data_IF_757933777514
#
_entry.id   IF_757933777514
#
_cell.length_a   1.000
_cell.length_b   1.000
_cell.length_c   1.000
_cell.angle_alpha   90.00
_cell.angle_beta   90.00
_cell.angle_gamma   90.00
#
_symmetry.space_group_name_H-M   'P 1'
#
loop_
_entity.id
_entity.type
_entity.pdbx_description
1 polymer ?
#
# COMPACT_ATOMS: atom_id res chain seq x y z
N UNK A 1 -16.85 -20.78 14.86
CA UNK A 1 -15.31 -21.12 14.30
C UNK A 1 -14.31 -20.42 15.55
N UNK A 2 -13.73 -21.54 16.37
CA UNK A 2 -12.67 -20.53 17.86
C UNK A 2 -11.27 -20.94 16.56
N UNK A 3 -10.79 -19.77 16.10
CA UNK A 3 -9.11 -19.37 16.30
C UNK A 3 -8.20 -19.41 17.43
N UNK A 4 -7.51 -20.14 17.33
CA UNK A 4 -6.90 -20.13 18.59
C UNK A 4 -5.64 -18.90 18.55
N UNK A 5 -5.98 -17.70 19.58
CA UNK A 5 -4.67 -16.63 19.31
C UNK A 5 -3.88 -16.63 19.30
N UNK A 6 -3.08 -17.60 20.57
CA UNK A 6 -1.94 -18.20 20.48
C UNK A 6 -1.44 -18.53 19.12
N UNK A 7 -1.83 -19.14 17.95
CA UNK A 7 -1.41 -19.60 16.66
C UNK A 7 -1.33 -18.73 15.70
N UNK A 8 -2.02 -17.75 15.50
CA UNK A 8 -2.44 -16.31 15.01
C UNK A 8 -1.25 -15.22 15.62
N UNK A 9 -1.03 -14.98 17.03
CA UNK A 9 0.02 -14.07 17.34
C UNK A 9 1.35 -15.18 17.76
N UNK A 10 1.96 -14.58 17.60
CA UNK A 10 3.68 -15.04 17.51
C UNK A 10 3.93 -15.14 18.76
N UNK A 11 3.72 -13.77 19.32
CA UNK A 11 4.02 -12.89 20.86
C UNK A 11 3.23 -13.94 22.24
N UNK A 12 3.59 -14.27 23.02
CA UNK A 12 2.84 -14.44 24.07
C UNK A 12 2.58 -13.24 24.76
N UNK A 13 3.12 -12.13 25.08
CA UNK A 13 2.54 -11.00 25.52
C UNK A 13 1.26 -10.33 24.84
N UNK A 14 1.50 -10.52 22.89
CA UNK A 14 -0.09 -10.45 22.32
C UNK A 14 -1.07 -11.00 23.34
N UNK A 15 -0.76 -12.54 22.87
CA UNK A 15 -1.57 -13.43 23.15
C UNK A 15 -2.37 -12.83 24.72
N UNK A 16 -1.90 -12.54 25.76
CA UNK A 16 -2.07 -12.26 27.05
C UNK A 16 -2.99 -10.65 27.03
N UNK A 17 -2.42 -9.77 25.77
CA UNK A 17 -3.30 -8.42 26.01
C UNK A 17 -4.84 -9.03 25.54
N UNK A 18 -4.70 -9.94 24.15
CA UNK A 18 -5.59 -10.02 23.34
C UNK A 18 -6.81 -11.29 24.35
N UNK A 19 -6.39 -11.88 25.40
CA UNK A 19 -7.42 -12.70 26.37
C UNK A 19 -8.00 -11.84 27.34
N UNK A 20 -7.30 -10.00 26.93
CA UNK A 20 -8.22 -8.97 27.92
C UNK A 20 -8.78 -8.56 27.31
N UNK A 21 -9.17 -8.20 25.92
CA UNK A 21 -10.27 -7.50 24.54
C UNK A 21 -11.47 -8.23 24.46
N UNK A 22 -12.53 -7.47 25.06
CA UNK A 22 -13.67 -7.75 24.75
C UNK A 22 -14.11 -8.06 23.53
N UNK A 23 -13.24 -7.56 22.51
CA UNK A 23 -13.37 -8.12 20.88
C UNK A 23 -12.51 -8.92 20.52
N UNK A 24 -11.97 -10.12 20.91
CA UNK A 24 -10.64 -10.60 21.10
C UNK A 24 -10.14 -11.07 19.60
N UNK A 25 -11.22 -11.74 18.90
CA UNK A 25 -11.14 -12.25 17.41
C UNK A 25 -10.74 -10.99 16.87
N UNK A 26 -11.40 -10.01 16.97
CA UNK A 26 -11.50 -8.45 15.76
C UNK A 26 -10.20 -7.91 16.01
N UNK A 27 -9.22 -8.22 17.47
CA UNK A 27 -7.74 -7.72 17.33
C UNK A 27 -7.25 -8.52 17.17
N UNK A 28 -7.37 -10.04 17.56
CA UNK A 28 -6.11 -10.91 16.42
C UNK A 28 -6.14 -10.70 15.27
N UNK A 29 -7.57 -10.88 14.59
CA UNK A 29 -7.64 -10.48 13.29
C UNK A 29 -6.83 -8.99 12.46
N UNK A 30 -6.72 -7.78 13.57
CA UNK A 30 -6.61 -6.41 13.24
C UNK A 30 -5.11 -6.61 12.73
N UNK A 31 -4.13 -7.28 14.44
CA UNK A 31 -2.76 -7.56 14.41
C UNK A 31 -2.07 -8.57 13.10
N UNK A 32 -2.86 -9.58 12.83
CA UNK A 32 -2.54 -9.84 11.86
C UNK A 32 -2.62 -9.81 10.44
N UNK A 33 -3.78 -8.99 10.45
CA UNK A 33 -3.64 -7.92 8.64
C UNK A 33 -2.46 -7.23 8.39
N UNK A 34 -2.31 -6.86 9.92
CA UNK A 34 -0.99 -5.25 9.83
C UNK A 34 0.50 -6.00 10.19
N UNK A 35 0.29 -7.03 10.19
CA UNK A 35 1.99 -7.63 10.39
C UNK A 35 2.42 -8.26 8.98
N UNK A 36 2.03 -7.61 7.71
CA UNK A 36 2.61 -8.08 6.23
C UNK A 36 2.76 -9.52 5.85
N UNK A 37 1.48 -10.34 6.62
CA UNK A 37 1.66 -11.68 6.51
C UNK A 37 1.65 -12.37 5.13
N UNK A 38 2.65 -13.41 4.83
CA UNK A 38 2.48 -13.81 3.30
C UNK A 38 1.40 -14.89 3.42
N UNK A 39 1.30 -15.24 2.03
CA UNK A 39 0.12 -16.57 1.50
C UNK A 39 0.58 -17.67 2.27
N UNK A 40 1.73 -17.84 2.20
CA UNK A 40 2.00 -19.14 2.77
C UNK A 40 2.11 -19.20 4.23
N UNK A 41 2.24 -18.10 4.66
CA UNK A 41 2.04 -18.45 6.48
C UNK A 41 0.46 -18.48 6.80
N UNK A 42 -0.26 -18.05 6.09
CA UNK A 42 -1.87 -18.00 6.09
C UNK A 42 -2.34 -19.56 6.19
N UNK A 43 -1.58 -20.08 4.71
CA UNK A 43 -1.48 -21.34 4.54
C UNK A 43 -1.09 -22.46 5.69
N UNK A 44 0.18 -22.49 6.32
CA UNK A 44 0.41 -23.27 7.15
C UNK A 44 -0.24 -23.08 8.55
N UNK A 45 -0.31 -21.65 8.56
CA UNK A 45 -1.83 -21.63 9.72
C UNK A 45 -3.24 -22.11 9.47
N UNK A 46 -3.32 -22.35 8.56
CA UNK A 46 -5.20 -23.02 8.15
C UNK A 46 -4.49 -24.75 7.97
N UNK A 47 -3.09 -25.25 8.09
CA UNK A 47 -3.48 -26.48 7.72
C UNK A 47 -3.01 -26.60 9.05
N UNK A 48 -2.14 -25.96 10.45
CA UNK A 48 -1.56 -26.28 12.10
C UNK A 48 -3.09 -26.51 12.67
N UNK A 49 -4.03 -25.65 12.05
CA UNK A 49 -5.22 -25.54 12.59
C UNK A 49 -6.59 -26.52 12.25
N UNK A 50 -5.72 -27.64 10.94
CA UNK A 50 -6.60 -28.43 10.33
C UNK A 50 -8.02 -28.10 9.73
N UNK A 51 -7.77 -26.65 9.43
CA UNK A 51 -8.66 -26.10 8.14
C UNK A 51 -8.51 -25.84 7.03
N UNK A 52 -8.48 -27.42 6.53
CA UNK A 52 -8.17 -27.96 5.30
C UNK A 52 -9.04 -27.69 4.40
N UNK A 53 -10.68 -26.96 4.01
CA UNK A 53 -11.64 -26.61 3.23
C UNK A 53 -11.39 -24.97 3.11
N UNK A 54 -10.93 -24.29 3.93
CA UNK A 54 -10.40 -23.26 3.51
C UNK A 54 -9.22 -23.31 2.72
N UNK A 55 -8.21 -23.83 3.35
CA UNK A 55 -6.66 -23.94 2.48
C UNK A 55 -6.69 -23.99 1.32
N UNK A 56 -7.53 -25.47 1.04
CA UNK A 56 -7.90 -26.05 -0.60
C UNK A 56 -8.64 -24.97 -1.00
N UNK A 57 -9.27 -24.42 -1.08
CA UNK A 57 -9.97 -23.18 -1.22
C UNK A 57 -9.03 -22.16 -2.26
N UNK A 58 -8.22 -21.76 -1.70
CA UNK A 58 -7.45 -20.81 -1.51
C UNK A 58 -6.16 -21.14 -2.80
N UNK A 59 -5.65 -22.35 -2.10
CA UNK A 59 -4.95 -23.16 -3.21
C UNK A 59 -5.60 -23.36 -4.74
N UNK A 60 -6.52 -23.79 -4.73
CA UNK A 60 -7.54 -23.78 -6.03
C UNK A 60 -7.35 -22.70 -6.34
N UNK A 61 -7.53 -21.25 -5.36
CA UNK A 61 -7.44 -19.93 -6.07
C UNK A 61 -5.87 -19.61 -6.73
N UNK A 62 -5.28 -20.42 -5.92
CA UNK A 62 -3.50 -19.81 -6.13
C UNK A 62 -3.02 -20.31 -7.84
N UNK A 63 -3.96 -21.53 -7.96
CA UNK A 63 -3.44 -22.29 -9.29
C UNK A 63 -4.20 -21.91 -10.12
N UNK A 64 -4.92 -20.83 -10.21
CA UNK A 64 -5.60 -20.21 -11.18
C UNK A 64 -5.46 -18.72 -11.60
N UNK A 65 -4.79 -18.61 -10.77
CA UNK A 65 -4.03 -17.19 -11.01
C UNK A 65 -2.95 -17.12 -12.19
N UNK A 66 -3.23 -16.06 -12.74
CA UNK A 66 -1.95 -15.95 -13.83
C UNK A 66 -0.52 -16.08 -13.69
N UNK A 67 0.36 -16.52 -14.16
CA UNK A 67 1.89 -16.75 -13.65
C UNK A 67 2.12 -15.11 -13.34
N UNK A 68 2.40 -15.20 -12.29
CA UNK A 68 3.45 -13.85 -12.22
C UNK A 68 4.50 -13.64 -13.64
N UNK A 69 4.14 -12.39 -14.18
CA UNK A 69 5.16 -12.02 -15.19
C UNK A 69 6.52 -12.04 -14.92
N UNK A 70 7.18 -13.38 -15.57
CA UNK A 70 8.42 -13.60 -15.56
C UNK A 70 9.40 -12.05 -15.33
N UNK A 71 10.29 -12.30 -13.91
CA UNK A 71 11.26 -11.29 -13.81
C UNK A 71 12.06 -11.88 -14.86
N UNK A 72 12.95 -10.42 -15.74
CA UNK A 72 14.05 -11.46 -16.37
C UNK A 72 14.40 -11.72 -15.44
N UNK A 73 15.09 -12.86 -15.70
CA UNK A 73 16.57 -13.60 -14.36
C UNK A 73 17.49 -13.31 -15.89
N UNK A 74 18.42 -12.31 -15.44
CA UNK A 74 19.70 -12.12 -15.55
C UNK A 74 20.31 -13.55 -15.45
N UNK A 75 20.73 -14.68 -16.33
CA UNK A 75 21.34 -15.22 -15.74
C UNK A 75 22.76 -15.18 -15.95
N UNK A 76 23.82 -14.45 -14.89
CA UNK A 76 24.86 -15.04 -15.21
C UNK A 76 25.37 -16.21 -15.79
N UNK A 77 25.68 -16.59 -16.81
CA UNK A 77 26.46 -17.51 -17.24
C UNK A 77 27.93 -17.25 -17.25
N UNK A 78 28.63 -17.64 -17.06
CA UNK A 78 29.93 -17.61 -16.98
C UNK A 78 30.41 -18.51 -18.67
N UNK A 79 30.78 -17.65 -19.55
CA UNK A 79 31.60 -18.41 -20.39
C UNK A 79 32.60 -17.43 -20.79
N UNK A 80 33.81 -18.90 -20.48
CA UNK A 80 35.14 -18.14 -21.12
C UNK A 80 35.40 -17.81 -22.49
N UNK A 81 36.28 -16.73 -22.92
CA UNK A 81 36.23 -16.60 -24.24
C UNK A 81 36.40 -15.25 -24.73
N UNK A 82 38.29 -14.95 -25.20
CA UNK A 82 37.74 -13.30 -25.35
C UNK A 82 37.42 -12.55 -26.65
N UNK A 83 37.53 -11.24 -26.95
CA UNK A 83 37.34 -11.01 -27.75
C UNK A 83 37.29 -9.20 -27.99
N UNK A 84 38.30 -8.44 -27.94
CA UNK A 84 37.95 -7.01 -28.04
C UNK A 84 37.21 -5.62 -27.60
N UNK A 85 37.87 -4.18 -26.98
CA UNK A 85 36.94 -3.61 -26.62
C UNK A 85 36.07 -2.85 -27.51
N UNK A 86 34.87 -2.76 -27.41
CA UNK A 86 34.08 -1.85 -28.29
C UNK A 86 34.91 0.05 -28.11
N UNK A 87 34.54 0.73 -28.75
CA UNK A 87 34.82 2.28 -29.11
C UNK A 87 34.06 3.29 -27.83
N UNK A 88 34.58 4.07 -26.97
CA UNK A 88 33.78 5.00 -26.61
C UNK A 88 32.94 5.98 -27.42
N UNK A 89 31.31 6.08 -27.15
CA UNK A 89 30.30 7.09 -27.81
C UNK A 89 31.72 8.42 -28.01
N UNK A 90 31.40 9.55 -29.02
CA UNK A 90 32.16 10.17 -29.43
C UNK A 90 31.53 11.88 -28.01
N UNK A 91 31.56 12.47 -27.94
CA UNK A 91 31.00 13.66 -27.38
C UNK A 91 30.20 14.87 -28.40
N UNK A 92 28.96 14.82 -27.60
CA UNK A 92 27.53 15.36 -28.83
C UNK A 92 28.29 17.21 -29.62
N UNK A 93 27.83 17.32 -30.51
CA UNK A 93 28.52 18.67 -30.69
C UNK A 93 27.47 19.99 -30.25
N UNK A 94 28.35 20.48 -30.04
CA UNK A 94 27.54 22.03 -29.74
C UNK A 94 26.80 22.76 -30.69
N UNK A 95 25.46 23.71 -30.52
CA UNK A 95 24.73 24.51 -31.24
C UNK A 95 23.88 23.78 -32.24
N UNK A 96 22.13 24.18 -31.66
CA UNK A 96 21.60 24.18 -32.82
C UNK A 96 19.82 25.07 -32.26
N UNK A 97 20.09 25.92 -32.46
CA UNK A 97 18.19 26.94 -31.24
C UNK A 97 17.55 26.16 -32.29
N UNK A 98 16.33 26.35 -31.51
CA UNK A 98 14.64 26.84 -31.56
C UNK A 98 13.73 25.62 -32.38
N UNK A 99 13.65 24.60 -32.66
CA UNK A 99 12.11 24.72 -32.65
C UNK A 99 11.04 23.96 -31.57
N UNK A 100 10.51 25.02 -30.89
CA UNK A 100 9.62 24.87 -30.04
C UNK A 100 8.12 24.14 -30.35
N UNK A 101 8.32 22.76 -30.36
CA UNK A 101 6.95 21.92 -30.21
C UNK A 101 7.10 21.27 -28.73
N UNK A 102 5.84 22.56 -28.61
CA UNK A 102 5.34 22.18 -26.82
C UNK A 102 4.68 20.60 -26.86
N UNK A 103 5.32 19.60 -26.13
CA UNK A 103 4.28 18.37 -25.69
C UNK A 103 3.19 18.73 -25.00
N UNK A 104 2.07 18.42 -24.85
CA UNK A 104 1.57 18.53 -23.97
C UNK A 104 1.21 18.43 -22.33
N UNK A 105 1.17 19.17 -21.70
CA UNK A 105 1.46 19.83 -20.33
C UNK A 105 1.85 18.22 -19.86
N UNK A 106 3.27 17.91 -19.59
CA UNK A 106 3.67 17.19 -18.29
C UNK A 106 3.42 17.63 -17.18
N UNK A 107 2.81 17.15 -16.62
CA UNK A 107 2.64 17.60 -15.36
C UNK A 107 3.89 17.34 -14.34
N UNK A 108 5.31 18.23 -14.52
CA UNK A 108 6.32 17.99 -13.98
C UNK A 108 6.13 18.86 -12.13
N UNK A 109 6.24 17.80 -11.40
CA UNK A 109 6.54 17.97 -10.42
C UNK A 109 6.05 16.61 -9.32
N UNK A 110 7.26 15.70 -9.09
CA UNK A 110 7.38 14.28 -8.51
C UNK A 110 7.15 15.34 -6.71
N UNK A 111 5.95 15.47 -6.28
CA UNK A 111 5.90 16.04 -5.24
C UNK A 111 4.67 15.58 -4.57
N UNK A 112 4.81 14.52 -3.81
CA UNK A 112 3.36 14.88 -2.84
C UNK A 112 2.59 16.06 -2.59
N UNK A 113 1.56 16.11 -3.07
CA UNK A 113 0.74 17.54 -2.76
C UNK A 113 -0.09 17.90 -1.16
N UNK A 114 0.24 19.21 -0.64
CA UNK A 114 -0.67 19.50 0.48
C UNK A 114 -1.66 19.89 0.21
N UNK A 115 -2.83 19.48 0.64
CA UNK A 115 -4.35 19.64 0.26
C UNK A 115 -4.71 20.72 1.47
N UNK A 116 -5.96 21.18 1.42
CA UNK A 116 -6.45 22.36 2.37
C UNK A 116 -7.79 20.94 3.10
N UNK A 117 -8.11 21.07 4.17
CA UNK A 117 -8.90 20.30 4.55
C UNK A 117 -10.70 20.61 3.90
N UNK A 118 -10.40 21.86 3.35
CA UNK A 118 -11.72 22.49 3.18
C UNK A 118 -11.47 21.82 1.70
N UNK A 119 -11.05 21.97 0.76
CA UNK A 119 -10.77 21.23 -0.35
C UNK A 119 -10.90 19.38 -0.40
N UNK A 120 -10.55 18.99 0.34
CA UNK A 120 -10.64 17.31 1.22
C UNK A 120 -12.19 17.47 1.23
N UNK A 121 -12.75 18.04 1.93
CA UNK A 121 -14.54 18.00 2.73
C UNK A 121 -15.29 18.47 1.67
N UNK A 122 -14.55 19.18 0.75
CA UNK A 122 -15.46 19.63 -0.40
C UNK A 122 -15.50 18.54 -1.29
N UNK A 123 -14.76 17.85 -1.94
CA UNK A 123 -14.14 16.68 -2.46
C UNK A 123 -15.33 15.54 -2.14
N UNK A 124 -15.24 15.19 -0.77
CA UNK A 124 -15.79 14.12 -0.33
C UNK A 124 -17.57 14.30 -0.06
N UNK A 125 -17.98 15.49 -0.33
CA UNK A 125 -18.94 16.46 0.10
C UNK A 125 -19.59 16.24 1.75
N UNK A 126 -18.42 16.52 2.20
CA UNK A 126 -18.16 16.51 3.84
C UNK A 126 -18.23 14.79 4.91
N UNK A 127 -17.67 13.91 4.05
CA UNK A 127 -17.20 12.90 4.23
C UNK A 127 -18.66 11.82 3.91
N UNK A 128 -19.42 12.31 3.57
CA UNK A 128 -20.47 11.53 2.99
C UNK A 128 -20.72 10.09 3.03
N UNK A 129 -21.76 9.27 4.16
CA UNK A 129 -21.69 8.16 3.92
C UNK A 129 -22.23 7.32 2.18
N UNK A 130 -22.79 7.97 1.74
CA UNK A 130 -23.05 7.45 0.44
C UNK A 130 -21.77 7.46 -0.44
N UNK A 131 -21.01 8.18 -0.41
CA UNK A 131 -19.42 8.27 -1.01
C UNK A 131 -18.11 7.37 -0.31
N UNK A 132 -18.41 6.68 0.74
CA UNK A 132 -17.84 5.78 1.57
C UNK A 132 -17.70 4.21 0.72
N UNK A 133 -16.32 4.09 0.56
CA UNK A 133 -15.45 3.09 -0.37
C UNK A 133 -14.84 1.46 0.87
N UNK A 134 -14.93 1.76 1.64
CA UNK A 134 -14.84 0.80 2.53
C UNK A 134 -14.39 1.84 4.13
N UNK A 135 -14.07 0.54 5.10
CA UNK A 135 -13.64 1.24 6.54
C UNK A 135 -12.76 -0.11 6.98
N UNK A 136 -11.73 0.47 7.63
CA UNK A 136 -10.87 -0.88 8.15
C UNK A 136 -10.45 -0.27 10.06
N UNK A 137 -9.51 -0.53 10.13
CA UNK A 137 -8.69 -0.50 11.59
C UNK A 137 -8.18 1.35 11.61
N UNK A 138 -7.39 1.25 10.36
CA UNK A 138 -6.93 2.87 10.38
C UNK A 138 -7.86 3.77 9.57
N UNK A 139 -9.03 3.59 9.40
CA UNK A 139 -9.79 4.71 8.77
C UNK A 139 -10.84 4.12 7.75
N UNK A 140 -11.38 5.13 7.62
CA UNK A 140 -12.63 5.32 6.37
C UNK A 140 -12.50 5.33 5.03
N UNK A 141 -12.27 5.30 4.52
CA UNK A 141 -12.40 5.51 2.77
C UNK A 141 -13.20 5.99 2.14
N UNK A 142 -13.03 6.68 1.21
CA UNK A 142 -13.95 8.07 0.71
C UNK A 142 -13.27 8.23 -0.92
N UNK A 143 -14.83 8.05 -2.19
CA UNK A 143 -14.25 8.55 -2.74
C UNK A 143 -14.68 9.73 -3.13
N UNK A 144 -13.61 10.69 -3.83
CA UNK A 144 -13.39 12.14 -3.75
C UNK A 144 -13.45 12.71 -5.08
N UNK A 145 -13.17 13.88 -5.46
CA UNK A 145 -13.13 14.44 -6.83
C UNK A 145 -12.00 15.57 -6.16
N UNK A 146 -11.08 15.35 -6.68
CA UNK A 146 -10.18 16.92 -5.98
C UNK A 146 -9.54 17.55 -7.40
N UNK A 147 -9.48 18.97 -7.75
CA UNK A 147 -8.82 19.45 -8.62
C UNK A 147 -9.22 18.44 -10.17
N UNK A 148 -9.95 18.36 -10.38
CA UNK A 148 -10.95 17.42 -11.76
C UNK A 148 -10.16 15.80 -11.83
N UNK A 149 -9.50 15.42 -10.68
CA UNK A 149 -9.08 14.20 -10.59
C UNK A 149 -9.95 12.96 -9.32
N UNK A 150 -10.13 12.14 -9.74
CA UNK A 150 -11.05 10.81 -9.15
C UNK A 150 -10.04 10.18 -8.20
N UNK A 151 -10.04 10.32 -7.12
CA UNK A 151 -9.13 9.56 -5.77
C UNK A 151 -10.04 8.89 -4.64
N UNK A 152 -9.29 8.60 -4.16
CA UNK A 152 -9.58 7.97 -2.89
C UNK A 152 -9.18 8.61 -1.75
N UNK A 153 -9.88 9.11 -0.65
CA UNK A 153 -9.29 9.76 0.53
C UNK A 153 -9.75 8.76 1.90
N UNK A 154 -8.52 8.34 2.46
CA UNK A 154 -8.42 7.54 3.68
C UNK A 154 -8.43 8.62 4.79
N UNK A 155 -9.69 8.92 5.08
CA UNK A 155 -9.74 9.83 6.76
C UNK A 155 -9.11 8.23 7.89
N UNK A 156 -8.18 9.44 8.69
CA UNK A 156 -7.67 7.67 9.44
C UNK A 156 -9.24 8.55 10.73
N UNK A 157 -9.10 7.54 11.43
CA UNK A 157 -9.83 7.49 12.39
C UNK A 157 -9.20 7.77 14.05
N UNK A 158 -9.21 9.01 14.75
CA UNK A 158 -9.24 8.55 15.98
C UNK A 158 -9.89 8.14 17.49
N UNK A 159 -9.65 6.98 16.78
CA UNK A 159 -10.03 5.91 17.83
C UNK A 159 -9.19 6.29 19.72
N UNK A 160 -10.69 6.03 20.71
CA UNK A 160 -10.27 6.69 21.75
C UNK A 160 -8.76 5.80 22.63
N UNK A 161 -8.74 4.80 21.79
CA UNK A 161 -7.35 4.50 22.52
C UNK A 161 -6.04 4.43 21.70
N UNK A 162 -6.03 4.99 20.75
CA UNK A 162 -4.82 5.82 20.13
C UNK A 162 -4.59 6.89 20.80
N UNK A 163 -3.02 6.87 20.99
CA UNK A 163 -2.78 8.42 21.32
C UNK A 163 -2.39 9.19 20.12
N UNK A 164 -2.76 10.28 20.10
CA UNK A 164 -2.66 11.06 18.83
C UNK A 164 -1.16 11.17 18.01
N UNK A 165 0.14 11.30 19.38
CA UNK A 165 1.30 11.21 18.77
C UNK A 165 1.43 9.80 17.59
N UNK A 166 0.93 8.39 17.81
CA UNK A 166 0.86 7.16 17.20
C UNK A 166 0.30 7.52 16.06
N UNK A 167 -0.97 7.90 16.28
CA UNK A 167 -1.72 8.62 14.97
C UNK A 167 -0.88 9.15 14.36
N UNK A 168 -0.94 10.05 14.53
CA UNK A 168 0.93 10.94 13.31
C UNK A 168 1.96 10.73 12.79
N UNK A 169 2.52 9.74 13.94
CA UNK A 169 3.41 8.46 13.33
C UNK A 169 3.20 7.80 12.36
N UNK A 170 1.81 6.65 12.35
CA UNK A 170 1.39 6.03 11.37
C UNK A 170 1.12 6.62 9.89
N UNK A 171 0.48 8.11 10.67
CA UNK A 171 0.63 8.87 8.84
C UNK A 171 1.75 9.01 8.52
N UNK A 172 2.40 9.78 8.98
CA UNK A 172 3.59 10.19 8.39
C UNK A 172 4.22 9.24 7.43
N UNK A 173 4.95 7.89 8.77
CA UNK A 173 5.23 6.74 7.93
C UNK A 173 4.57 6.68 6.65
N UNK A 174 2.89 6.06 6.67
CA UNK A 174 2.52 5.92 5.48
C UNK A 174 2.24 6.70 4.35
N UNK A 175 2.34 8.14 4.47
CA UNK A 175 3.07 8.90 3.40
C UNK A 175 4.45 8.83 2.80
N UNK A 176 5.08 8.93 3.99
CA UNK A 176 6.62 8.61 4.03
C UNK A 176 7.14 7.73 2.62
N UNK A 177 6.67 5.93 3.07
CA UNK A 177 6.53 4.86 2.58
C UNK A 177 6.04 5.31 0.89
N UNK A 178 4.58 5.28 0.61
CA UNK A 178 3.76 5.57 -0.50
C UNK A 178 4.86 6.68 -1.33
N UNK A 179 4.97 8.00 -0.80
CA UNK A 179 5.60 8.60 -1.59
C UNK A 179 6.72 8.53 -1.95
N UNK A 180 7.56 7.29 -1.93
CA UNK A 180 9.00 6.78 -2.56
C UNK A 180 8.80 5.86 -3.19
N UNK A 181 7.79 4.98 -3.36
CA UNK A 181 7.31 4.24 -4.43
C UNK A 181 6.47 4.08 -5.45
N UNK A 182 6.37 4.19 -6.82
CA UNK A 182 5.50 4.52 -8.01
C UNK A 182 5.51 3.16 -8.80
N UNK A 183 4.95 1.74 -8.57
CA UNK A 183 4.83 0.65 -9.52
C UNK A 183 3.68 1.09 -9.88
N UNK A 184 3.44 0.21 -11.01
CA UNK A 184 1.74 0.07 -11.86
C UNK A 184 0.68 -0.60 -10.90
N UNK A 185 1.20 -1.83 -9.96
CA UNK A 185 1.05 -2.54 -8.82
C UNK A 185 0.80 -1.83 -7.36
N UNK A 186 1.20 -0.80 -7.33
CA UNK A 186 1.34 -0.02 -5.77
C UNK A 186 0.37 1.33 -6.37
N UNK A 187 -0.13 1.70 -5.28
CA UNK A 187 -1.45 2.91 -5.21
C UNK A 187 -0.15 4.27 -5.01
N UNK A 188 -0.83 5.24 -5.84
CA UNK A 188 0.32 6.08 -6.17
C UNK A 188 -0.61 6.97 -4.96
N UNK A 189 0.73 7.91 -4.33
CA UNK A 189 0.05 8.84 -3.51
C UNK A 189 -0.08 9.93 -3.80
N UNK A 190 -1.22 10.63 -4.23
CA UNK A 190 -1.24 11.59 -4.65
C UNK A 190 -0.57 13.17 -4.15
N UNK A 191 -0.93 12.78 -2.75
CA UNK A 191 -0.80 14.05 -1.70
C UNK A 191 -1.63 13.62 0.09
N UNK A 192 -1.29 14.36 0.84
CA UNK A 192 -2.00 14.31 1.86
C UNK A 192 -2.69 15.71 2.89
N UNK A 193 -3.41 15.70 3.84
CA UNK A 193 -3.80 17.24 4.53
C UNK A 193 -4.11 16.86 6.10
N UNK A 194 -3.65 18.16 6.75
CA UNK A 194 -3.43 18.02 7.93
C UNK A 194 -4.80 18.93 8.83
N UNK A 195 -5.02 18.48 9.33
CA UNK A 195 -6.55 19.04 9.83
C UNK A 195 -7.81 18.12 9.87
N UNK A 196 -8.13 17.03 9.26
CA UNK A 196 -8.99 15.84 9.85
C UNK A 196 -8.00 14.48 9.51
N UNK A 197 -6.53 14.34 9.51
CA UNK A 197 -6.15 13.40 9.70
C UNK A 197 -6.44 12.25 8.23
N UNK A 198 -6.02 12.85 6.61
CA UNK A 198 -6.55 12.09 5.76
C UNK A 198 -5.34 11.88 4.72
N UNK A 199 -5.26 10.83 4.23
CA UNK A 199 -4.15 10.48 3.40
C UNK A 199 -5.07 10.18 2.06
N UNK A 200 -4.33 10.62 1.15
CA UNK A 200 -4.77 10.61 -0.17
C UNK A 200 -4.33 9.28 -1.22
N UNK A 201 -5.30 8.82 -2.16
CA UNK A 201 -4.41 7.37 -3.02
C UNK A 201 -5.09 7.79 -4.57
#
# INVERSE_FOLDING_TARGET
MFFKASEVLQDQTAVRLAERKERRTDWVMDQWGNTNARLGQLLDLLERQQLLRPRDVIMHWASKAPPPMTTFRLTSTVDKGGGRPLPRPGAPPLNLKSVLHQPPPVLSGSGVMRWSYEEVHAGTSGFSPSLKVGEGGFGVVYRATLRKRDCAVKRLKQDTLMDWALLKESFQTEVDKLSKFRHPNIVELLGFSEGGGAVFT
#
